data_IF_152192611105
#
_entry.id   IF_152192611105
#
_cell.length_a   1.000
_cell.length_b   1.000
_cell.length_c   1.000
_cell.angle_alpha   90.00
_cell.angle_beta   90.00
_cell.angle_gamma   90.00
#
_symmetry.space_group_name_H-M   'P 1'
#
loop_
_entity.id
_entity.type
_entity.pdbx_description
1 polymer ?
#
# COMPACT_ATOMS: atom_id res chain seq x y z
N UNK A 1 15.95 13.19 10.65
CA UNK A 1 14.94 12.85 11.80
C UNK A 1 13.77 14.05 11.65
N UNK A 2 13.05 14.28 11.63
CA UNK A 2 11.50 14.92 11.58
C UNK A 2 10.79 15.01 13.21
N UNK A 3 10.65 15.95 13.70
CA UNK A 3 9.45 16.05 14.63
C UNK A 3 8.36 17.19 14.38
N UNK A 4 7.40 16.41 14.51
CA UNK A 4 6.38 17.41 14.19
C UNK A 4 5.58 18.47 15.39
N UNK A 5 5.56 19.40 15.04
CA UNK A 5 5.42 20.49 15.77
C UNK A 5 3.52 21.16 15.25
N UNK A 6 2.55 20.94 15.82
CA UNK A 6 1.50 21.64 14.86
C UNK A 6 0.83 20.77 13.75
N UNK A 7 0.99 21.76 12.53
CA UNK A 7 0.49 21.20 10.75
C UNK A 7 2.33 21.29 10.40
N UNK A 8 3.06 21.52 11.19
CA UNK A 8 4.80 21.75 10.52
C UNK A 8 5.81 20.32 11.19
N UNK A 9 6.65 20.43 9.94
CA UNK A 9 8.05 19.52 10.27
C UNK A 9 9.47 20.19 10.88
N UNK A 10 9.46 19.92 11.67
CA UNK A 10 11.06 20.79 12.48
C UNK A 10 12.10 19.56 12.26
N UNK A 11 13.36 20.11 11.55
CA UNK A 11 14.43 18.76 11.41
C UNK A 11 14.74 18.57 12.61
N UNK A 12 15.44 17.54 13.16
CA UNK A 12 15.96 17.45 14.66
C UNK A 12 16.65 16.37 14.43
N UNK A 13 18.10 16.52 15.72
CA UNK A 13 18.85 15.82 15.35
C UNK A 13 19.04 14.53 16.61
N UNK A 14 17.97 14.51 17.50
CA UNK A 14 17.33 14.13 18.95
C UNK A 14 15.86 14.18 19.46
N UNK A 15 15.45 12.62 19.68
CA UNK A 15 13.84 13.11 19.94
C UNK A 15 13.86 12.18 21.21
N UNK A 16 13.19 12.44 21.95
CA UNK A 16 12.73 11.82 23.32
C UNK A 16 11.53 10.91 23.13
N UNK A 17 11.16 10.25 24.09
CA UNK A 17 9.71 9.22 24.42
C UNK A 17 8.88 10.32 24.84
N UNK A 18 7.44 9.66 23.59
CA UNK A 18 6.74 10.93 24.13
C UNK A 18 6.18 11.81 22.75
N UNK A 19 6.94 11.44 21.83
CA UNK A 19 7.42 12.44 20.72
C UNK A 19 6.54 11.57 19.30
N UNK A 20 6.19 12.49 18.34
CA UNK A 20 5.86 11.77 16.79
C UNK A 20 6.84 12.41 16.11
N UNK A 21 8.01 11.13 15.68
CA UNK A 21 8.81 11.56 14.04
C UNK A 21 8.66 10.92 13.32
N UNK A 22 9.26 11.61 12.50
CA UNK A 22 9.39 10.89 11.16
C UNK A 22 11.01 10.79 10.50
N UNK A 23 11.13 9.45 10.77
CA UNK A 23 12.73 9.01 10.85
C UNK A 23 13.16 8.10 9.67
N UNK A 24 13.95 8.23 8.49
CA UNK A 24 14.25 7.83 7.47
C UNK A 24 15.94 7.71 7.79
N UNK A 25 16.02 6.42 6.59
CA UNK A 25 17.41 5.79 6.15
C UNK A 25 17.34 4.57 7.04
N UNK A 26 16.30 3.53 7.23
CA UNK A 26 16.02 2.46 7.80
C UNK A 26 15.28 2.09 6.75
N UNK A 27 15.88 0.66 6.04
CA UNK A 27 14.85 -0.40 5.21
C UNK A 27 14.26 -1.36 5.64
N UNK A 28 13.14 -1.42 5.05
CA UNK A 28 12.26 -2.84 4.87
C UNK A 28 11.41 -3.00 6.41
N UNK A 29 11.22 -1.59 6.87
CA UNK A 29 9.84 -1.02 7.92
C UNK A 29 8.68 -0.97 7.40
N UNK A 30 7.89 -2.22 8.29
CA UNK A 30 6.49 -2.22 7.72
C UNK A 30 5.89 -1.33 9.09
N UNK A 31 4.41 -1.61 8.87
CA UNK A 31 3.48 -0.86 10.13
C UNK A 31 3.52 -1.88 11.36
N UNK A 32 4.27 -1.48 12.08
CA UNK A 32 4.06 -2.72 13.28
C UNK A 32 5.29 -2.76 14.25
N UNK A 33 6.07 -2.82 13.60
CA UNK A 33 7.66 -2.71 13.43
C UNK A 33 8.27 -2.11 14.97
N UNK A 34 8.91 -2.93 15.76
CA UNK A 34 9.35 -1.43 16.36
C UNK A 34 10.83 -1.65 16.34
N UNK A 35 11.52 -0.41 16.59
CA UNK A 35 12.51 0.03 16.41
C UNK A 35 13.17 -0.07 17.86
N UNK A 36 14.35 -0.78 17.92
CA UNK A 36 14.90 -1.03 19.68
C UNK A 36 16.37 -0.88 19.10
N UNK A 37 17.15 -0.84 20.13
CA UNK A 37 18.59 -0.71 20.59
C UNK A 37 18.76 -1.88 20.55
N UNK A 38 19.88 -2.21 19.90
CA UNK A 38 20.98 -3.33 19.30
C UNK A 38 21.06 -4.44 20.79
N UNK A 39 21.27 -2.89 22.08
CA UNK A 39 21.91 -3.63 23.37
C UNK A 39 20.31 -4.67 23.97
N UNK A 40 19.17 -3.72 23.56
CA UNK A 40 17.91 -4.37 24.16
C UNK A 40 16.86 -4.18 23.28
N UNK A 41 16.39 -5.47 22.92
CA UNK A 41 15.33 -5.99 21.72
C UNK A 41 14.33 -6.34 22.84
N UNK A 42 13.57 -5.30 23.07
CA UNK A 42 11.77 -5.17 23.48
C UNK A 42 11.24 -5.12 22.46
N UNK A 43 10.51 -5.91 21.28
CA UNK A 43 9.42 -4.78 20.59
C UNK A 43 8.03 -5.27 21.28
N UNK A 44 7.42 -4.19 20.96
CA UNK A 44 5.80 -3.96 21.37
C UNK A 44 4.91 -4.73 20.68
N UNK A 45 4.05 -5.57 21.31
CA UNK A 45 3.12 -6.11 20.88
C UNK A 45 2.20 -5.81 19.79
N UNK A 46 2.58 -6.51 18.57
CA UNK A 46 1.56 -5.85 17.20
C UNK A 46 0.08 -5.98 17.46
N UNK A 47 -0.38 -4.89 17.21
CA UNK A 47 -1.78 -4.94 17.31
C UNK A 47 -2.49 -5.75 15.99
N UNK A 48 -3.10 -7.01 16.59
CA UNK A 48 -3.72 -7.39 15.36
C UNK A 48 -5.20 -6.39 14.36
N UNK A 49 -4.70 -6.62 13.23
CA UNK A 49 -5.25 -6.02 11.94
C UNK A 49 -6.40 -7.23 11.50
N UNK A 50 -7.67 -6.37 11.08
CA UNK A 50 -8.65 -7.48 10.63
C UNK A 50 -8.09 -7.56 9.03
N UNK A 51 -8.54 -9.15 9.28
CA UNK A 51 -8.21 -9.85 7.89
C UNK A 51 -9.24 -9.45 6.69
N UNK A 52 -8.64 -9.11 5.75
CA UNK A 52 -9.44 -8.63 4.24
C UNK A 52 -10.77 -9.12 4.46
N UNK A 53 -11.98 -8.74 4.05
CA UNK A 53 -12.72 -9.60 3.88
C UNK A 53 -13.41 -9.86 2.65
N UNK A 54 -13.42 -9.19 1.56
CA UNK A 54 -13.62 -8.62 0.37
C UNK A 54 -12.26 -9.04 -0.46
N UNK A 55 -12.51 -9.93 -1.64
CA UNK A 55 -11.21 -9.99 -2.65
C UNK A 55 -12.12 -9.94 -4.13
N UNK A 56 -11.51 -9.32 -5.27
CA UNK A 56 -11.50 -9.02 -6.34
C UNK A 56 -9.84 -9.09 -7.39
N UNK A 57 -10.36 -9.70 -8.37
CA UNK A 57 -9.11 -9.66 -9.79
C UNK A 57 -9.05 -8.44 -10.28
N UNK A 58 -7.58 -7.49 -10.29
CA UNK A 58 -7.46 -6.95 -10.96
C UNK A 58 -6.28 -7.61 -12.04
N UNK A 59 -7.06 -6.90 -13.27
CA UNK A 59 -6.28 -7.39 -14.57
C UNK A 59 -5.96 -6.30 -15.56
N UNK A 60 -4.96 -6.31 -16.26
CA UNK A 60 -4.90 -5.26 -17.55
C UNK A 60 -6.00 -4.94 -18.14
N UNK A 61 -6.00 -3.89 -19.10
CA UNK A 61 -7.45 -3.94 -20.16
C UNK A 61 -7.03 -4.51 -21.51
N UNK A 62 -7.51 -5.50 -21.80
CA UNK A 62 -7.56 -6.28 -23.00
C UNK A 62 -8.76 -6.05 -23.70
N UNK A 63 -9.47 -4.96 -23.54
CA UNK A 63 -10.31 -4.64 -24.49
C UNK A 63 -9.93 -3.82 -25.95
N UNK A 64 -10.42 -3.64 -26.86
CA UNK A 64 -10.35 -3.00 -28.08
C UNK A 64 -10.39 -1.19 -27.84
N UNK A 65 -10.09 -0.71 -26.77
CA UNK A 65 -10.15 0.72 -26.30
C UNK A 65 -9.32 0.64 -25.19
N UNK A 66 -8.38 -0.47 -25.04
CA UNK A 66 -7.01 -0.29 -24.02
C UNK A 66 -6.16 0.21 -24.94
N UNK A 67 -5.46 1.32 -23.75
CA UNK A 67 -4.58 2.95 -24.09
C UNK A 67 -5.17 4.08 -24.69
N UNK A 68 -6.80 4.61 -24.68
CA UNK A 68 -7.18 5.08 -25.30
C UNK A 68 -7.27 6.56 -24.34
N UNK A 69 -7.39 5.91 -22.51
CA UNK A 69 -7.86 7.23 -21.56
C UNK A 69 -6.46 6.98 -20.72
N UNK A 70 -6.06 5.52 -20.49
CA UNK A 70 -5.13 5.56 -19.20
C UNK A 70 -3.79 5.81 -20.34
N UNK A 71 -2.58 6.18 -19.19
CA UNK A 71 -1.01 6.04 -19.55
C UNK A 71 -0.84 4.93 -18.67
N UNK A 72 -0.75 4.43 -18.11
CA UNK A 72 -0.56 2.93 -17.69
C UNK A 72 -1.36 2.07 -17.41
N UNK A 73 -1.29 1.13 -18.70
CA UNK A 73 -1.78 -0.06 -19.05
C UNK A 73 -1.15 -1.65 -19.11
N UNK A 74 0.48 -1.36 -18.15
CA UNK A 74 1.25 -2.35 -18.58
C UNK A 74 0.90 -3.20 -16.81
N UNK A 75 1.25 -3.99 -17.52
CA UNK A 75 1.12 -5.50 -16.22
C UNK A 75 1.77 -5.09 -15.31
N UNK A 76 3.24 -5.02 -15.71
CA UNK A 76 4.48 -4.20 -14.15
C UNK A 76 3.81 -2.80 -13.67
N UNK A 77 3.60 -2.17 -14.14
CA UNK A 77 3.27 -0.75 -13.80
C UNK A 77 1.91 -1.04 -12.90
N UNK A 78 0.70 -1.78 -12.91
CA UNK A 78 -0.41 -2.23 -12.49
C UNK A 78 0.38 -3.20 -11.39
N UNK A 79 1.60 -3.87 -10.87
CA UNK A 79 1.50 -4.01 -10.20
C UNK A 79 2.44 -3.73 -9.52
N UNK A 80 3.39 -2.56 -9.81
CA UNK A 80 4.32 -1.90 -9.10
C UNK A 80 3.50 -1.29 -7.79
N UNK A 81 2.45 -0.86 -9.23
CA UNK A 81 1.13 -0.06 -8.09
C UNK A 81 0.64 -0.54 -7.15
N UNK A 82 -0.27 -1.39 -7.37
CA UNK A 82 -0.47 -2.46 -6.17
C UNK A 82 0.05 -3.04 -5.12
N UNK A 83 1.13 -3.56 -5.22
CA UNK A 83 2.36 -3.73 -3.90
C UNK A 83 2.99 -2.36 -3.65
N UNK A 84 3.02 -1.04 -3.80
CA UNK A 84 3.18 0.33 -3.26
C UNK A 84 1.70 0.29 -2.38
N UNK A 85 0.93 0.04 -3.08
CA UNK A 85 -0.67 0.31 -1.53
C UNK A 85 0.08 -0.54 -0.50
N UNK A 86 0.58 -2.05 -0.67
CA UNK A 86 0.26 -2.55 0.33
C UNK A 86 1.07 -2.13 1.58
N UNK A 87 2.40 -1.36 1.05
CA UNK A 87 3.08 -0.52 2.09
C UNK A 87 2.71 -0.06 3.42
N UNK A 88 1.56 1.11 2.50
CA UNK A 88 0.61 1.69 3.04
C UNK A 88 -0.59 1.46 3.75
N UNK A 89 -1.02 0.55 3.25
CA UNK A 89 -2.31 0.18 3.81
C UNK A 89 -2.31 -1.44 3.96
N UNK A 90 -1.77 -1.76 5.46
CA UNK A 90 -1.92 -3.00 5.77
C UNK A 90 -3.23 -3.85 6.09
N UNK A 91 -4.21 -3.55 5.99
CA UNK A 91 -5.21 -4.14 5.70
C UNK A 91 -5.44 -4.93 3.87
N UNK A 92 -4.84 -4.21 3.01
CA UNK A 92 -4.51 -5.00 1.36
C UNK A 92 -4.18 -6.20 1.55
N UNK A 93 -4.26 -7.25 0.67
CA UNK A 93 -3.17 -8.22 0.24
C UNK A 93 -3.47 -8.06 -1.09
N UNK A 94 -2.34 -8.01 -1.98
CA UNK A 94 -1.89 -8.42 -3.25
C UNK A 94 -1.61 -9.84 -3.28
N UNK A 95 -1.59 -10.80 -3.92
CA UNK A 95 -1.55 -11.37 -4.73
C UNK A 95 -1.65 -12.12 -6.06
N UNK A 96 -0.64 -12.77 -6.94
CA UNK A 96 -0.45 -12.87 -8.54
C UNK A 96 -1.24 -14.05 -8.49
N UNK A 97 -2.26 -14.04 -9.44
CA UNK A 97 -3.00 -15.14 -9.96
C UNK A 97 -2.14 -16.48 -10.48
N UNK A 98 -1.95 -17.68 -10.23
CA UNK A 98 -1.25 -18.69 -10.54
C UNK A 98 -2.05 -18.54 -12.11
N UNK A 99 -0.62 -18.57 -13.27
CA UNK A 99 -1.12 -19.00 -14.98
C UNK A 99 -1.46 -17.47 -15.40
N UNK A 100 -1.53 -16.83 -15.03
CA UNK A 100 -1.85 -15.09 -15.43
C UNK A 100 -0.77 -13.95 -14.89
N UNK A 101 -0.16 -13.62 -15.80
CA UNK A 101 1.03 -12.97 -15.74
C UNK A 101 0.26 -11.12 -15.62
N UNK A 102 -0.99 -11.25 -16.12
CA UNK A 102 -1.63 -9.91 -16.19
C UNK A 102 -2.89 -9.57 -15.05
N UNK A 103 -2.80 -10.05 -14.00
CA UNK A 103 -4.06 -10.34 -13.67
C UNK A 103 -3.66 -10.68 -11.72
N UNK A 104 -3.89 -9.87 -10.94
CA UNK A 104 -3.59 -10.15 -9.97
C UNK A 104 -5.09 -9.94 -8.57
N UNK A 105 -4.84 -10.94 -8.01
CA UNK A 105 -5.90 -11.02 -6.48
C UNK A 105 -6.24 -9.88 -5.77
N UNK A 106 -6.86 -8.99 -5.55
CA UNK A 106 -6.42 -7.78 -4.18
C UNK A 106 -7.53 -8.14 -3.17
N UNK A 107 -7.29 -8.04 -1.96
CA UNK A 107 -8.29 -8.51 -1.23
C UNK A 107 -7.98 -7.15 0.15
N UNK A 108 -9.16 -6.81 0.16
CA UNK A 108 -9.35 -5.56 1.35
C UNK A 108 -10.53 -5.80 2.57
N UNK A 109 -10.45 -4.76 2.76
CA UNK A 109 -11.39 -4.52 4.53
C UNK A 109 -13.11 -4.36 3.77
N UNK A 110 -12.89 -4.55 2.55
CA UNK A 110 -14.34 -4.11 2.37
C UNK A 110 -14.68 -3.04 0.68
N UNK A 111 -15.98 -3.34 -0.07
CA UNK A 111 -16.00 -3.36 -1.13
C UNK A 111 -15.88 -1.16 -1.49
N UNK A 112 -16.26 -0.69 -0.08
CA UNK A 112 -15.78 0.91 -0.22
C UNK A 112 -14.03 1.12 -0.03
N UNK A 113 -13.26 -0.03 0.46
CA UNK A 113 -11.97 0.68 0.62
C UNK A 113 -11.25 -0.12 -0.71
N UNK A 114 -11.61 -0.87 -1.74
CA UNK A 114 -11.45 -1.31 -3.08
C UNK A 114 -11.64 0.03 -4.00
N UNK A 115 -12.77 0.38 -3.57
CA UNK A 115 -13.29 1.51 -4.83
C UNK A 115 -12.76 2.48 -4.49
N UNK A 116 -12.41 2.96 -3.17
CA UNK A 116 -11.40 4.25 -3.27
C UNK A 116 -9.94 3.72 -4.43
N UNK A 117 -9.78 2.70 -3.76
CA UNK A 117 -8.05 2.37 -4.52
C UNK A 117 -8.44 2.41 -6.32
N UNK A 118 -9.33 1.77 -6.33
CA UNK A 118 -10.07 1.61 -8.15
C UNK A 118 -9.84 3.43 -8.38
N UNK A 119 -10.58 4.34 -7.93
CA UNK A 119 -11.06 5.52 -7.99
C UNK A 119 -9.68 6.39 -8.16
N UNK A 120 -8.74 6.17 -7.00
CA UNK A 120 -7.48 6.72 -6.91
C UNK A 120 -6.58 6.41 -7.79
N UNK A 121 -6.78 4.92 -8.68
CA UNK A 121 -5.56 4.79 -9.02
C UNK A 121 -6.02 5.11 -11.20
N UNK A 122 -7.18 5.06 -11.12
CA UNK A 122 -8.00 5.72 -12.27
C UNK A 122 -8.03 7.39 -12.40
N UNK A 123 -7.87 8.12 -10.97
CA UNK A 123 -6.96 9.61 -11.28
C UNK A 123 -5.87 9.71 -11.27
N UNK A 124 -4.99 9.11 -11.09
CA UNK A 124 -3.77 8.34 -10.96
C UNK A 124 -3.29 8.65 -12.96
N UNK A 125 -4.60 7.66 -13.62
CA UNK A 125 -4.51 7.44 -15.25
C UNK A 125 -3.95 6.01 -14.98
N UNK A 126 -4.36 5.18 -14.21
CA UNK A 126 -3.88 4.01 -14.57
C UNK A 126 -5.27 3.26 -15.52
N UNK A 127 -5.09 2.22 -16.37
CA UNK A 127 -6.61 1.62 -16.67
C UNK A 127 -6.46 0.26 -17.06
N UNK A 128 -7.12 0.21 -16.27
CA UNK A 128 -7.50 -1.75 -16.35
C UNK A 128 -8.88 -2.20 -15.92
N UNK A 129 -9.04 -3.43 -15.89
CA UNK A 129 -10.26 -3.80 -15.51
C UNK A 129 -10.25 -4.50 -14.04
N UNK A 130 -11.78 -4.89 -13.47
CA UNK A 130 -11.55 -5.56 -12.75
C UNK A 130 -12.96 -6.67 -12.62
N UNK A 131 -12.88 -7.31 -11.81
CA UNK A 131 -13.75 -8.64 -11.52
C UNK A 131 -14.93 -7.95 -10.86
N UNK A 132 -16.25 -8.86 -10.46
CA UNK A 132 -17.23 -8.67 -9.06
C UNK A 132 -16.42 -8.97 -8.08
N UNK A 133 -16.76 -8.69 -7.41
CA UNK A 133 -16.43 -8.77 -6.08
C UNK A 133 -17.19 -9.91 -4.99
#
# INVERSE_FOLDING_TARGET
>A
MYEFEGLGKNPVTESTAGNIICLSGIGDITIGDTICAPECVEPLPFVKISAPTMEMTFSINDSPYAGREGKFVTSRQLRDRLFRETLKDVSLRVTELEGSMDAFNVAGRGEMSLSILIETMRREGYEFQVSPP
#
